data_IF_205881096091
#
_entry.id   IF_205881096091
#
_cell.length_a   1.000
_cell.length_b   1.000
_cell.length_c   1.000
_cell.angle_alpha   90.00
_cell.angle_beta   90.00
_cell.angle_gamma   90.00
#
_symmetry.space_group_name_H-M   'P 1'
#
loop_
_entity.id
_entity.type
_entity.pdbx_description
1 polymer ?
2 water ?
#
# COMPACT_ATOMS: atom_id res chain seq x y z
N UNK A 5 -8.20 -15.76 -2.24
CA UNK A 5 -8.11 -14.33 -1.86
C UNK A 5 -6.90 -13.69 -2.55
N UNK A 6 -6.61 -14.09 -3.79
CA UNK A 6 -5.46 -13.54 -4.51
C UNK A 6 -5.84 -12.44 -5.50
N UNK A 7 -4.94 -11.46 -5.59
CA UNK A 7 -5.08 -10.30 -6.44
C UNK A 7 -3.84 -10.18 -7.31
N UNK A 8 -4.03 -9.80 -8.55
CA UNK A 8 -2.95 -9.60 -9.50
C UNK A 8 -2.80 -8.09 -9.69
N UNK A 9 -1.59 -7.54 -9.51
CA UNK A 9 -1.45 -6.08 -9.51
C UNK A 9 -0.31 -5.64 -10.42
N UNK A 10 -0.54 -4.54 -11.14
CA UNK A 10 0.48 -3.87 -11.94
C UNK A 10 1.26 -2.85 -11.09
N UNK A 11 2.43 -3.27 -10.64
CA UNK A 11 3.37 -2.51 -9.85
C UNK A 11 4.30 -1.60 -10.68
N UNK A 12 4.65 -2.00 -11.90
CA UNK A 12 5.80 -1.43 -12.58
C UNK A 12 7.11 -1.94 -12.00
N UNK A 13 8.25 -1.67 -12.64
CA UNK A 13 9.49 -2.30 -12.19
C UNK A 13 10.13 -1.63 -10.98
N UNK A 14 9.94 -0.32 -10.80
CA UNK A 14 10.59 0.38 -9.68
C UNK A 14 9.96 0.00 -8.34
N UNK A 15 8.62 -0.04 -8.27
CA UNK A 15 7.95 -0.43 -7.02
C UNK A 15 8.06 -1.93 -6.76
N UNK A 16 8.24 -2.75 -7.79
CA UNK A 16 8.59 -4.15 -7.54
C UNK A 16 10.00 -4.26 -6.97
N UNK A 17 10.94 -3.49 -7.52
CA UNK A 17 12.28 -3.44 -6.95
C UNK A 17 12.24 -3.03 -5.48
N UNK A 18 11.45 -2.00 -5.15
CA UNK A 18 11.29 -1.54 -3.77
C UNK A 18 10.76 -2.65 -2.87
N UNK A 19 9.70 -3.34 -3.31
CA UNK A 19 9.14 -4.41 -2.49
C UNK A 19 10.18 -5.50 -2.25
N UNK A 20 10.84 -5.93 -3.33
CA UNK A 20 11.78 -7.03 -3.21
C UNK A 20 12.99 -6.62 -2.40
N UNK A 21 13.30 -5.33 -2.39
CA UNK A 21 14.32 -4.84 -1.49
C UNK A 21 13.90 -4.98 -0.04
N UNK A 22 12.63 -4.69 0.28
CA UNK A 22 12.26 -4.80 1.69
C UNK A 22 12.25 -6.25 2.13
N UNK A 23 11.78 -7.15 1.27
CA UNK A 23 11.85 -8.56 1.62
C UNK A 23 13.30 -9.00 1.78
N UNK A 24 14.16 -8.54 0.88
CA UNK A 24 15.59 -8.83 0.95
C UNK A 24 16.18 -8.40 2.28
N UNK A 25 15.73 -7.25 2.81
CA UNK A 25 16.23 -6.77 4.10
C UNK A 25 15.92 -7.75 5.23
N UNK A 26 14.86 -8.55 5.09
CA UNK A 26 14.48 -9.48 6.13
C UNK A 26 13.42 -9.01 7.12
N UNK A 27 13.09 -7.73 7.16
CA UNK A 27 11.98 -7.30 8.01
C UNK A 27 10.62 -7.82 7.52
N UNK A 28 10.56 -8.39 6.32
CA UNK A 28 9.33 -8.95 5.80
C UNK A 28 9.66 -10.32 5.22
N UNK A 29 8.65 -11.19 5.19
CA UNK A 29 8.81 -12.56 4.72
C UNK A 29 8.44 -12.70 3.25
N UNK A 30 7.28 -12.18 2.82
CA UNK A 30 6.82 -12.32 1.44
C UNK A 30 6.51 -10.96 0.85
N UNK A 31 6.52 -10.89 -0.49
CA UNK A 31 6.01 -9.71 -1.19
C UNK A 31 4.61 -9.35 -0.69
N UNK A 32 3.80 -10.37 -0.43
CA UNK A 32 2.43 -10.12 0.02
C UNK A 32 2.42 -9.42 1.36
N UNK A 33 3.38 -9.73 2.22
CA UNK A 33 3.40 -9.07 3.52
C UNK A 33 3.68 -7.58 3.36
N UNK A 34 4.56 -7.21 2.42
CA UNK A 34 4.82 -5.81 2.11
C UNK A 34 3.55 -5.12 1.60
N UNK A 35 2.83 -5.79 0.69
CA UNK A 35 1.63 -5.15 0.15
C UNK A 35 0.61 -4.93 1.26
N UNK A 36 0.42 -5.92 2.13
CA UNK A 36 -0.56 -5.77 3.22
C UNK A 36 -0.12 -4.69 4.21
N UNK A 37 1.18 -4.56 4.49
CA UNK A 37 1.63 -3.48 5.34
C UNK A 37 1.25 -2.11 4.75
N UNK A 38 1.45 -1.97 3.43
CA UNK A 38 1.10 -0.71 2.79
C UNK A 38 -0.39 -0.43 2.80
N UNK A 39 -1.22 -1.47 2.56
CA UNK A 39 -2.67 -1.29 2.64
C UNK A 39 -3.14 -1.02 4.07
N UNK A 40 -2.46 -1.55 5.08
CA UNK A 40 -2.85 -1.19 6.44
C UNK A 40 -2.57 0.28 6.70
N UNK A 41 -1.43 0.77 6.23
CA UNK A 41 -1.15 2.20 6.28
C UNK A 41 -2.21 3.00 5.56
N UNK A 42 -2.60 2.57 4.35
CA UNK A 42 -3.58 3.34 3.58
C UNK A 42 -4.95 3.33 4.25
N UNK A 43 -5.35 2.20 4.85
CA UNK A 43 -6.61 2.12 5.59
C UNK A 43 -6.62 3.05 6.79
N UNK A 44 -5.50 3.10 7.51
CA UNK A 44 -5.44 3.99 8.66
C UNK A 44 -5.50 5.44 8.20
N UNK A 45 -4.73 5.79 7.16
CA UNK A 45 -4.79 7.16 6.64
C UNK A 45 -6.20 7.52 6.17
N UNK A 46 -6.89 6.58 5.50
CA UNK A 46 -8.24 6.85 5.02
C UNK A 46 -9.21 7.11 6.17
N UNK A 47 -9.24 6.21 7.16
CA UNK A 47 -10.15 6.33 8.30
C UNK A 47 -9.92 7.62 9.10
N UNK A 48 -8.66 8.03 9.26
CA UNK A 48 -8.30 9.26 9.97
C UNK A 48 -8.53 10.56 9.23
N UNK A 49 -8.67 10.53 7.91
CA UNK A 49 -8.75 11.72 7.07
C UNK A 49 -9.99 12.57 7.32
N UNK A 50 -9.90 13.81 6.85
CA UNK A 50 -11.01 14.75 6.97
C UNK A 50 -12.09 14.46 5.95
N UNK A 51 -11.71 13.93 4.78
CA UNK A 51 -12.69 13.47 3.81
C UNK A 51 -13.59 12.37 4.36
N UNK A 52 -13.03 11.37 5.06
CA UNK A 52 -13.90 10.33 5.61
C UNK A 52 -14.88 10.90 6.63
N UNK A 53 -14.44 11.91 7.37
CA UNK A 53 -15.29 12.54 8.36
C UNK A 53 -16.38 13.36 7.69
N UNK A 54 -16.02 14.14 6.66
CA UNK A 54 -17.01 14.94 5.96
C UNK A 54 -18.03 14.03 5.26
N UNK A 55 -17.58 12.86 4.79
CA UNK A 55 -18.48 11.97 4.09
C UNK A 55 -19.44 11.28 5.04
N UNK A 56 -19.07 11.12 6.33
CA UNK A 56 -20.01 10.51 7.26
C UNK A 56 -21.09 11.47 7.75
N UNK A 57 -20.82 12.77 7.82
CA UNK A 57 -21.85 13.68 8.30
C UNK A 57 -22.82 14.09 7.20
N UNK A 58 -23.06 13.19 6.25
CA UNK A 58 -24.23 13.24 5.38
C UNK A 58 -25.10 12.04 5.70
N UNK A 59 -25.59 12.02 6.94
CA UNK A 59 -26.34 10.91 7.52
C UNK A 59 -27.84 11.18 7.48
N UNK B 4 9.86 -7.55 -13.98
CA UNK B 4 8.54 -7.58 -14.65
C UNK B 4 7.69 -6.40 -14.16
N UNK B 5 6.38 -6.45 -14.41
CA UNK B 5 5.51 -5.32 -14.01
C UNK B 5 4.27 -5.85 -13.27
N UNK B 6 4.03 -7.17 -13.30
CA UNK B 6 2.81 -7.73 -12.66
C UNK B 6 3.18 -8.57 -11.43
N UNK B 7 2.37 -8.50 -10.38
CA UNK B 7 2.65 -9.24 -9.12
C UNK B 7 1.33 -9.80 -8.59
N UNK B 8 1.34 -11.05 -8.12
CA UNK B 8 0.17 -11.71 -7.59
C UNK B 8 0.36 -11.77 -6.10
N UNK B 9 -0.62 -11.27 -5.36
CA UNK B 9 -0.46 -11.09 -3.93
C UNK B 9 -1.66 -11.67 -3.21
N UNK B 10 -1.38 -12.27 -2.07
CA UNK B 10 -2.36 -12.74 -1.11
C UNK B 10 -2.74 -11.58 -0.19
N UNK B 11 -3.94 -11.06 -0.37
CA UNK B 11 -4.48 -9.90 0.30
C UNK B 11 -5.39 -10.23 1.47
N UNK B 12 -6.22 -11.25 1.32
CA UNK B 12 -7.19 -11.45 2.36
C UNK B 12 -8.52 -10.89 1.91
N UNK B 13 -9.60 -11.42 2.45
CA UNK B 13 -10.89 -10.97 1.94
C UNK B 13 -11.19 -9.54 2.41
N UNK B 14 -10.82 -9.20 3.65
CA UNK B 14 -11.14 -7.88 4.19
C UNK B 14 -10.37 -6.77 3.48
N UNK B 15 -9.09 -6.98 3.21
CA UNK B 15 -8.29 -5.92 2.59
C UNK B 15 -8.69 -5.78 1.12
N UNK B 16 -9.14 -6.87 0.51
CA UNK B 16 -9.67 -6.74 -0.84
C UNK B 16 -10.94 -5.91 -0.80
N UNK B 17 -11.83 -6.21 0.15
CA UNK B 17 -13.02 -5.38 0.30
C UNK B 17 -12.66 -3.90 0.48
N UNK B 18 -11.60 -3.63 1.24
CA UNK B 18 -11.13 -2.25 1.37
C UNK B 18 -10.72 -1.66 0.01
N UNK B 19 -9.92 -2.41 -0.78
CA UNK B 19 -9.44 -1.88 -2.06
C UNK B 19 -10.62 -1.61 -2.97
N UNK B 20 -11.54 -2.56 -3.02
CA UNK B 20 -12.67 -2.41 -3.91
C UNK B 20 -13.57 -1.27 -3.47
N UNK B 21 -13.60 -0.98 -2.16
CA UNK B 21 -14.31 0.21 -1.70
C UNK B 21 -13.67 1.51 -2.16
N UNK B 22 -12.34 1.57 -2.16
CA UNK B 22 -11.74 2.82 -2.60
C UNK B 22 -11.97 3.03 -4.08
N UNK B 23 -11.98 1.95 -4.85
CA UNK B 23 -12.29 2.05 -6.28
C UNK B 23 -13.75 2.45 -6.51
N UNK B 24 -14.67 1.85 -5.74
CA UNK B 24 -16.09 2.16 -5.87
C UNK B 24 -16.34 3.63 -5.60
N UNK B 25 -15.63 4.20 -4.62
CA UNK B 25 -15.80 5.62 -4.34
C UNK B 25 -15.48 6.49 -5.56
N UNK B 26 -14.63 6.01 -6.46
CA UNK B 26 -14.22 6.81 -7.62
C UNK B 26 -12.94 7.61 -7.44
N UNK B 27 -12.39 7.67 -6.24
CA UNK B 27 -11.13 8.38 -6.04
C UNK B 27 -9.96 7.66 -6.72
N UNK B 28 -10.14 6.39 -7.08
CA UNK B 28 -9.16 5.55 -7.73
C UNK B 28 -9.81 4.79 -8.87
N UNK B 29 -9.00 4.41 -9.85
CA UNK B 29 -9.49 3.75 -11.05
C UNK B 29 -9.40 2.23 -11.03
N UNK B 30 -8.28 1.68 -10.62
CA UNK B 30 -8.09 0.25 -10.60
C UNK B 30 -7.58 -0.19 -9.23
N UNK B 31 -7.76 -1.47 -8.94
CA UNK B 31 -7.12 -2.03 -7.77
C UNK B 31 -5.62 -1.72 -7.76
N UNK B 32 -5.00 -1.69 -8.93
CA UNK B 32 -3.56 -1.45 -8.97
C UNK B 32 -3.21 -0.05 -8.51
N UNK B 33 -4.08 0.92 -8.80
CA UNK B 33 -3.80 2.28 -8.36
C UNK B 33 -3.84 2.37 -6.83
N UNK B 34 -4.76 1.63 -6.21
CA UNK B 34 -4.82 1.60 -4.75
C UNK B 34 -3.55 0.99 -4.19
N UNK B 35 -3.13 -0.16 -4.75
CA UNK B 35 -1.93 -0.82 -4.22
C UNK B 35 -0.70 0.07 -4.38
N UNK B 36 -0.56 0.75 -5.52
CA UNK B 36 0.61 1.63 -5.70
C UNK B 36 0.57 2.80 -4.72
N UNK B 37 -0.63 3.35 -4.45
CA UNK B 37 -0.71 4.44 -3.48
C UNK B 37 -0.24 3.97 -2.11
N UNK B 38 -0.65 2.76 -1.70
CA UNK B 38 -0.20 2.22 -0.43
C UNK B 38 1.30 2.00 -0.38
N UNK B 39 1.86 1.53 -1.49
CA UNK B 39 3.32 1.25 -1.55
C UNK B 39 4.08 2.56 -1.35
N UNK B 40 3.61 3.65 -1.97
CA UNK B 40 4.30 4.96 -1.86
C UNK B 40 4.32 5.39 -0.39
N UNK B 41 3.22 5.15 0.34
CA UNK B 41 3.16 5.52 1.78
C UNK B 41 4.27 4.77 2.53
N UNK B 42 4.32 3.44 2.37
CA UNK B 42 5.36 2.63 3.06
C UNK B 42 6.74 3.06 2.56
N UNK B 43 6.86 3.34 1.26
CA UNK B 43 8.17 3.74 0.68
C UNK B 43 8.65 5.03 1.34
N UNK B 44 7.77 6.03 1.44
CA UNK B 44 8.14 7.32 2.08
C UNK B 44 8.52 7.05 3.54
N UNK B 45 7.72 6.24 4.24
CA UNK B 45 8.01 5.91 5.66
C UNK B 45 9.40 5.27 5.74
N UNK B 46 9.67 4.29 4.87
CA UNK B 46 10.98 3.59 4.87
C UNK B 46 12.10 4.59 4.57
N UNK B 47 11.89 5.46 3.58
CA UNK B 47 12.94 6.43 3.18
C UNK B 47 13.33 7.30 4.38
N UNK B 48 12.34 7.82 5.11
CA UNK B 48 12.62 8.68 6.27
C UNK B 48 13.62 8.03 7.21
N UNK B 49 13.28 6.85 7.74
CA UNK B 49 14.17 6.13 8.66
C UNK B 49 15.55 5.91 8.04
N UNK B 50 15.59 5.66 6.73
CA UNK B 50 16.91 5.45 6.14
C UNK B 50 17.63 6.78 6.04
N UNK B 51 16.90 7.87 5.79
CA UNK B 51 17.51 9.19 5.80
C UNK B 51 18.06 9.53 7.17
N UNK B 52 17.31 9.22 8.23
CA UNK B 52 17.83 9.50 9.57
C UNK B 52 19.10 8.70 9.85
N UNK B 53 19.21 7.51 9.23
CA UNK B 53 20.42 6.73 9.43
C UNK B 53 21.59 7.37 8.69
N UNK B 54 21.43 7.72 7.41
CA UNK B 54 22.58 8.33 6.74
C UNK B 54 22.96 9.67 7.39
N UNK B 55 21.97 10.47 7.80
CA UNK B 55 22.29 11.76 8.41
C UNK B 55 23.11 11.56 9.68
N UNK B 56 22.58 10.87 10.71
CA UNK B 56 23.43 10.71 11.90
C UNK B 56 24.85 10.28 11.50
N UNK B 57 24.98 9.32 10.59
CA UNK B 57 26.31 8.89 10.15
C UNK B 57 26.85 9.97 9.20
#
# INVERSE_FOLDING_TARGET
MGSSRTMTVDTGEELRAFVEGLVESGDYKTNSEVIRDGLRLLQEKTAGSKLAALRLEHHHHHH
MGSSRTMTVDTGEELRAFVEGLVESGDYKTNSEVIRDGLRLLQEKTAGSKLAALRLEHHHHHH
#
